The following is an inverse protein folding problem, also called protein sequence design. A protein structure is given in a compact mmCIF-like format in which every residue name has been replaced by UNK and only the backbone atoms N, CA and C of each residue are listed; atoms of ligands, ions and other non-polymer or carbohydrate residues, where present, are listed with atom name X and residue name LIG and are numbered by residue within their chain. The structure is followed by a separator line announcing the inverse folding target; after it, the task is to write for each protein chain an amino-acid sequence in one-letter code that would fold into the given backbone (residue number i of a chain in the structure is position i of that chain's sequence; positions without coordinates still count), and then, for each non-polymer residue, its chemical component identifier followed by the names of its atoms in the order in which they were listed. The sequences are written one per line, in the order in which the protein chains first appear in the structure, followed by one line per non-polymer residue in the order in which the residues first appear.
data_IF_019532922788
#
_entry.id   IF_019532922788
#
_cell.length_a   1.000
_cell.length_b   1.000
_cell.length_c   1.000
_cell.angle_alpha   90.00
_cell.angle_beta   90.00
_cell.angle_gamma   90.00
#
_symmetry.space_group_name_H-M   'P 1'
#
loop_
_entity.id
_entity.type
_entity.pdbx_description
1 polymer ?
#
# COMPACT_ATOMS: atom_id res chain seq x y z
N UNK A 1 8.99 -1.80 8.15
CA UNK A 1 8.17 -2.65 9.06
C UNK A 1 6.46 -2.32 9.45
N UNK A 2 5.94 -1.35 8.78
CA UNK A 2 4.37 -1.49 8.35
C UNK A 2 4.06 -1.06 7.02
N UNK A 3 4.77 0.07 6.74
CA UNK A 3 4.72 0.57 5.90
C UNK A 3 5.01 -0.50 4.34
N UNK A 4 5.90 -1.06 4.44
CA UNK A 4 5.85 -2.12 3.33
C UNK A 4 4.46 -3.49 3.43
N UNK A 5 3.97 -3.69 4.64
CA UNK A 5 3.19 -4.77 4.56
C UNK A 5 1.84 -3.86 4.12
N UNK A 6 1.47 -2.52 4.60
CA UNK A 6 0.64 -1.70 3.59
C UNK A 6 0.71 -1.65 2.46
N UNK A 7 1.80 -0.75 2.13
CA UNK A 7 2.48 -1.08 0.44
C UNK A 7 2.19 -2.33 -0.19
N UNK A 8 2.31 -3.97 0.16
CA UNK A 8 1.75 -4.86 -0.36
C UNK A 8 0.35 -5.29 -0.64
N UNK A 9 -0.50 -4.40 0.24
CA UNK A 9 -1.91 -4.93 -0.08
C UNK A 9 -2.59 -3.41 -0.72
N UNK A 10 -1.82 -2.00 -0.60
CA UNK A 10 -2.47 -1.15 -1.98
C UNK A 10 -2.06 -1.99 -3.01
N UNK A 11 -1.15 -2.24 -3.77
CA UNK A 11 -0.28 -2.99 -4.93
C UNK A 11 -1.52 -3.89 -5.17
N UNK A 12 -1.47 -4.61 -4.02
CA UNK A 12 -3.02 -5.32 -4.22
C UNK A 12 -4.59 -5.34 -4.66
N UNK A 13 -4.71 -3.95 -4.78
CA UNK A 13 -5.99 -3.01 -4.89
C UNK A 13 -6.50 -3.31 -3.63
N UNK A 14 -6.04 -3.77 -2.49
CA UNK A 14 -7.46 -3.66 -1.14
C UNK A 14 -7.63 -2.63 -0.76
N UNK A 15 -8.92 -2.29 -0.08
CA UNK A 15 -9.95 -0.76 0.38
C UNK A 15 -8.47 -0.84 1.76
N UNK A 16 -8.51 0.40 2.53
CA UNK A 16 -7.79 0.77 3.73
C UNK A 16 -8.41 -0.07 4.48
N UNK A 17 -10.13 -0.40 4.82
CA UNK A 17 -10.68 -1.29 5.52
C UNK A 17 -10.54 -2.26 5.64
N UNK A 18 -10.42 -3.40 3.99
CA UNK A 18 -9.57 -4.27 4.22
C UNK A 18 -8.40 -4.71 5.10
N UNK A 19 -7.25 -3.69 4.71
CA UNK A 19 -5.68 -3.81 5.02
C UNK A 19 -6.16 -3.47 6.33
N UNK A 20 -7.02 -2.37 6.93
CA UNK A 20 -7.33 -2.40 8.29
C UNK A 20 -6.98 -3.78 9.34
N UNK A 21 -8.11 -4.28 8.92
CA UNK A 21 -8.79 -5.80 9.12
C UNK A 21 -7.58 -6.58 9.16
N UNK A 22 -7.03 -6.72 7.91
CA UNK A 22 -5.92 -7.86 7.80
C UNK A 22 -5.05 -7.75 8.73
N UNK A 23 -4.12 -6.38 8.91
CA UNK A 23 -3.50 -5.79 9.92
C UNK A 23 -3.70 -5.70 11.59
N UNK A 24 -4.93 -6.06 12.01
CA UNK A 24 -5.52 -5.73 13.18
C UNK A 24 -5.09 -4.31 13.65
N UNK A 25 -5.87 -3.23 12.73
CA UNK A 25 -5.38 -1.29 13.45
C UNK A 25 -6.62 -1.19 12.97
N UNK A 26 -6.88 0.36 12.85
CA UNK A 26 -7.83 0.86 12.26
C UNK A 26 -7.35 2.00 10.67
N UNK A 27 -8.44 1.73 9.96
CA UNK A 27 -8.07 2.53 8.96
C UNK A 27 -7.85 3.97 8.65
N UNK A 28 -7.51 4.41 10.13
CA UNK A 28 -6.58 6.15 9.95
C UNK A 28 -5.19 5.45 10.16
N UNK A 29 -4.95 4.66 10.59
CA UNK A 29 -3.67 4.37 10.84
C UNK A 29 -2.60 3.46 9.24
N UNK A 30 -3.91 2.96 8.47
CA UNK A 30 -3.56 3.04 7.31
C UNK A 30 -3.23 4.24 5.95
N UNK A 31 -4.27 4.97 6.51
CA UNK A 31 -4.14 6.22 5.77
C UNK A 31 -3.08 6.98 6.18
N UNK A 32 -2.31 6.78 7.44
CA UNK A 32 -1.13 7.74 8.08
C UNK A 32 -0.03 6.35 7.34
N UNK A 33 0.12 5.47 7.43
CA UNK A 33 0.87 4.63 6.61
C UNK A 33 1.00 4.68 5.20
N UNK A 34 -0.06 4.44 4.15
CA UNK A 34 -0.15 5.22 3.02
C UNK A 34 0.49 6.15 2.59
N UNK A 35 0.62 7.57 2.90
CA UNK A 35 0.59 8.87 3.33
C UNK A 35 2.37 8.67 3.32
N UNK A 36 2.82 8.15 4.05
CA UNK A 36 4.43 7.77 4.41
C UNK A 36 5.11 7.22 3.28
N UNK A 37 4.48 5.90 2.63
CA UNK A 37 5.09 5.25 1.76
C UNK A 37 4.95 6.58 0.22
N UNK A 38 3.76 6.94 0.53
CA UNK A 38 3.88 8.28 -1.07
C UNK A 38 4.34 8.89 -0.78
N UNK A 39 5.00 9.29 0.56
CA UNK A 39 6.50 10.61 0.86
C UNK A 39 7.24 10.09 0.34
N UNK A 40 7.96 8.72 0.90
CA UNK A 40 9.21 8.06 0.85
C UNK A 40 9.08 7.55 -0.32
N UNK A 41 8.10 7.30 -1.52
CA UNK A 41 8.34 7.14 -2.85
C UNK A 41 8.65 8.69 -4.07
N UNK A 42 7.92 9.86 -3.35
CA UNK A 42 8.00 10.94 -4.08
C UNK A 42 6.95 11.07 -4.97
N UNK A 43 6.09 10.63 -5.00
CA UNK A 43 4.50 9.87 -5.43
C UNK A 43 3.30 10.80 -4.55
N UNK A 44 2.51 11.15 -5.28
CA UNK A 44 1.04 11.57 -4.91
C UNK A 44 0.05 10.99 -4.83
N UNK A 45 0.12 9.50 -5.68
CA UNK A 45 -1.33 8.73 -5.78
C UNK A 45 -0.91 7.39 -5.70
N UNK A 46 -1.87 6.52 -5.65
CA UNK A 46 -1.83 4.77 -5.74
C UNK A 46 -1.37 4.75 -6.98
N UNK A 47 -2.05 4.98 -7.85
CA UNK A 47 -2.03 4.80 -9.15
C UNK A 47 -0.47 4.80 -9.37
N UNK A 48 0.27 5.79 -9.55
CA UNK A 48 1.86 5.78 -9.75
C UNK A 48 2.42 4.73 -8.59
N UNK A 49 2.04 4.60 -7.40
CA UNK A 49 2.43 3.22 -6.70
C UNK A 49 2.39 1.64 -7.31
N UNK A 50 0.87 1.60 -7.85
CA UNK A 50 1.06 0.70 -8.61
C UNK A 50 2.00 0.33 -9.79
N UNK A 51 2.07 1.12 -10.75
CA UNK A 51 2.46 1.52 -11.77
C UNK A 51 4.12 1.38 -11.69
N UNK A 52 4.71 2.05 -10.56
CA UNK A 52 6.05 1.75 -10.15
C UNK A 52 6.46 0.16 -9.94
N UNK A 53 5.50 -0.23 -9.05
CA UNK A 53 5.69 -1.70 -8.56
C UNK A 53 5.71 -2.58 -9.66
N UNK A 54 4.97 -2.63 -10.15
CA UNK A 54 4.49 -3.22 -11.76
C UNK A 54 6.12 -3.10 -12.86
N UNK A 55 6.78 -2.21 -13.27
CA UNK A 55 7.81 -1.83 -13.82
C UNK A 55 8.51 -2.33 -13.02
N UNK A 56 9.06 -2.35 -11.63
CA UNK A 56 9.81 -3.18 -10.68
C UNK A 56 9.46 -4.50 -10.75
N UNK A 57 8.75 -5.41 -11.25
CA UNK A 57 8.04 -6.27 -11.38
C UNK A 57 7.93 -7.26 -9.90
N UNK A 58 7.49 -6.20 -8.69
CA UNK A 58 6.53 -6.56 -7.89
C UNK A 58 5.04 -6.85 -7.54
N UNK A 59 5.46 -8.10 -8.10
CA UNK A 59 4.26 -8.48 -8.47
C UNK A 59 2.97 -9.01 -7.25
N UNK A 60 1.69 -8.38 -7.59
CA UNK A 60 0.23 -8.95 -7.04
C UNK A 60 0.22 -10.45 -6.61
N UNK A 61 0.68 -10.54 -5.94
CA UNK A 61 0.91 -11.96 -5.38
C UNK A 61 -0.72 -12.15 -5.48
N UNK A 62 -1.02 -13.42 -6.71
CA UNK A 62 -2.84 -13.75 -6.51
C UNK A 62 -2.60 -14.97 -5.80
N UNK A 63 -3.14 -14.82 -4.42
CA UNK A 63 -3.07 -15.94 -3.99
C UNK A 63 -4.84 -16.31 -4.20
#
# INVERSE_FOLDING_TARGET
PREREVMKHVIAGKLNKQIAFDLGTGEQNIKIHRGRVMHKMGIESVADLVRIAEKLGIERNRD
#
